data_IF_126407857233
#
_entry.id   IF_126407857233
#
_cell.length_a   1.000
_cell.length_b   1.000
_cell.length_c   1.000
_cell.angle_alpha   90.00
_cell.angle_beta   90.00
_cell.angle_gamma   90.00
#
_symmetry.space_group_name_H-M   'P 1'
#
loop_
_entity.id
_entity.type
_entity.pdbx_description
1 polymer ?
#
# COMPACT_ATOMS: atom_id res chain seq x y z
N UNK A 1 2.76 7.45 -5.92
CA UNK A 1 1.48 6.59 -6.15
C UNK A 1 1.09 7.64 -7.69
N UNK A 2 0.34 8.75 -7.67
CA UNK A 2 -0.26 9.50 -8.33
C UNK A 2 0.66 10.84 -9.32
N UNK A 3 0.89 11.21 -8.99
CA UNK A 3 2.20 11.87 -8.67
C UNK A 3 1.53 13.30 -8.07
N UNK A 4 0.32 13.38 -7.22
CA UNK A 4 -0.23 14.21 -6.26
C UNK A 4 -1.47 14.49 -7.51
N UNK A 5 -2.01 13.53 -8.95
CA UNK A 5 -3.06 13.56 -9.53
C UNK A 5 -4.37 12.65 -9.09
N UNK A 6 -5.34 13.82 -7.90
CA UNK A 6 -5.97 13.11 -7.20
C UNK A 6 -7.41 11.79 -8.44
N UNK A 7 -7.26 12.57 -9.65
CA UNK A 7 -8.26 11.62 -10.41
C UNK A 7 -7.53 10.87 -11.22
N UNK A 8 -6.29 10.49 -11.28
CA UNK A 8 -5.50 9.02 -11.50
C UNK A 8 -6.03 7.99 -11.62
N UNK A 9 -6.28 7.31 -12.42
CA UNK A 9 -6.67 5.74 -12.54
C UNK A 9 -5.88 4.88 -13.72
N UNK A 10 -5.01 3.94 -12.96
CA UNK A 10 -4.30 3.23 -13.57
C UNK A 10 -4.90 1.77 -14.64
N UNK A 11 -3.86 1.49 -15.44
CA UNK A 11 -4.43 0.15 -16.08
C UNK A 11 -4.86 -0.89 -15.31
N UNK A 12 -4.53 -0.99 -14.15
CA UNK A 12 -4.85 -2.21 -13.06
C UNK A 12 -6.06 -1.59 -12.45
N UNK A 13 -6.73 -0.47 -12.54
CA UNK A 13 -7.94 0.45 -12.12
C UNK A 13 -8.19 0.81 -10.65
N UNK A 14 -6.23 0.85 -10.37
CA UNK A 14 -5.67 1.65 -9.01
C UNK A 14 -6.64 3.19 -9.34
N UNK A 15 -7.39 3.52 -8.19
CA UNK A 15 -8.08 4.87 -8.06
C UNK A 15 -7.13 6.16 -7.49
N UNK A 16 -7.22 7.10 -7.88
CA UNK A 16 -7.30 8.69 -6.73
C UNK A 16 -5.62 8.74 -5.93
N UNK A 17 -5.58 9.46 -5.44
CA UNK A 17 -4.20 9.82 -4.82
C UNK A 17 -3.30 9.13 -4.40
N UNK A 18 -3.67 8.21 -3.67
CA UNK A 18 -2.62 7.01 -3.14
C UNK A 18 -3.23 5.39 -3.79
N UNK A 19 -3.75 5.34 -5.23
CA UNK A 19 -3.76 4.43 -6.20
C UNK A 19 -4.36 3.40 -4.99
N UNK A 20 -5.75 3.30 -4.74
CA UNK A 20 -6.26 2.16 -3.99
C UNK A 20 -7.30 1.33 -5.25
N UNK A 21 -7.11 0.02 -4.67
CA UNK A 21 -7.29 -0.71 -5.90
C UNK A 21 -8.94 -1.20 -5.73
N UNK A 22 -9.92 -1.07 -6.70
CA UNK A 22 -11.14 -1.39 -6.31
C UNK A 22 -11.96 -2.23 -5.32
N UNK A 23 -10.90 -3.26 -4.88
CA UNK A 23 -11.56 -3.96 -4.11
C UNK A 23 -10.70 -4.16 -2.63
N UNK A 24 -10.14 -3.32 -2.43
CA UNK A 24 -9.44 -2.53 -1.51
C UNK A 24 -10.19 -1.36 -0.93
N UNK A 25 -10.87 -0.73 -1.95
CA UNK A 25 -11.39 0.22 -1.97
C UNK A 25 -12.89 -0.42 -1.11
N UNK A 26 -13.68 -1.25 -2.05
CA UNK A 26 -15.06 -1.65 -1.50
C UNK A 26 -14.84 -2.36 0.05
N UNK A 27 -13.72 -3.22 0.35
CA UNK A 27 -13.74 -3.75 1.71
C UNK A 27 -13.25 -2.34 2.98
N UNK A 28 -12.70 -1.22 2.62
CA UNK A 28 -12.19 -0.53 3.79
C UNK A 28 -12.56 0.78 3.74
N UNK A 29 -13.51 1.53 2.88
CA UNK A 29 -14.36 2.48 2.68
C UNK A 29 -15.51 2.72 3.54
N UNK A 30 -16.06 1.57 3.81
CA UNK A 30 -16.97 1.43 5.73
C UNK A 30 -16.27 1.69 6.65
N UNK A 31 -14.85 1.73 6.85
CA UNK A 31 -14.65 1.58 7.92
C UNK A 31 -14.13 3.03 8.04
N UNK A 32 -13.80 4.23 7.07
CA UNK A 32 -13.64 5.55 7.61
C UNK A 32 -15.20 6.57 7.16
N UNK A 33 -16.13 5.49 6.60
CA UNK A 33 -17.33 6.32 6.17
C UNK A 33 -17.15 6.91 4.90
N UNK A 34 -16.11 6.45 3.71
CA UNK A 34 -15.81 6.91 2.49
C UNK A 34 -16.59 6.80 1.39
N UNK A 35 -16.66 7.59 0.00
CA UNK A 35 -18.07 7.22 -0.19
C UNK A 35 -17.25 7.78 -1.84
N UNK A 36 -16.15 8.24 -2.19
CA UNK A 36 -15.55 8.45 -3.47
C UNK A 36 -14.28 8.34 -3.64
N UNK A 37 -13.89 6.99 -3.99
CA UNK A 37 -12.20 7.19 -4.40
C UNK A 37 -11.49 8.57 -4.81
N UNK A 38 -11.99 9.20 -5.75
CA UNK A 38 -11.41 10.43 -6.45
C UNK A 38 -11.57 11.71 -5.59
N UNK A 39 -12.24 11.59 -4.65
CA UNK A 39 -12.17 12.72 -3.14
C UNK A 39 -10.64 12.60 -2.65
N UNK A 40 -9.39 13.00 -2.57
CA UNK A 40 -8.61 13.39 -2.14
C UNK A 40 -8.41 12.64 -0.37
N UNK A 41 -9.36 13.23 0.41
CA UNK A 41 -9.63 13.42 1.73
C UNK A 41 -9.68 12.03 1.99
N UNK A 42 -11.25 11.54 1.35
CA UNK A 42 -11.36 9.65 1.43
C UNK A 42 -10.42 8.81 0.81
N UNK A 43 -9.77 9.03 0.03
CA UNK A 43 -8.49 8.41 -0.88
C UNK A 43 -7.54 8.15 0.09
N UNK A 44 -7.37 9.19 0.88
CA UNK A 44 -6.06 9.25 1.72
C UNK A 44 -6.67 8.19 3.17
N UNK A 45 -7.86 8.31 3.59
CA UNK A 45 -8.57 7.62 5.01
C UNK A 45 -8.54 6.59 4.50
N UNK A 46 -8.91 6.02 3.67
CA UNK A 46 -9.00 4.69 3.59
C UNK A 46 -7.77 4.00 2.88
N UNK A 47 -7.01 4.37 2.11
CA UNK A 47 -5.30 4.39 2.05
C UNK A 47 -4.81 3.91 3.72
N UNK A 48 -4.73 4.98 4.47
CA UNK A 48 -4.36 5.03 6.11
C UNK A 48 -4.56 3.67 6.53
N UNK A 49 -6.11 3.41 6.92
CA UNK A 49 -6.66 2.09 7.74
C UNK A 49 -5.84 1.14 6.67
N UNK A 50 -6.22 1.26 5.84
CA UNK A 50 -5.51 0.01 4.95
C UNK A 50 -3.95 -0.59 5.80
N UNK A 51 -3.04 0.60 5.23
CA UNK A 51 -1.84 0.90 5.62
C UNK A 51 -1.71 0.33 7.20
N UNK A 52 -2.34 0.59 7.90
CA UNK A 52 -2.50 -0.22 9.36
C UNK A 52 -2.81 -1.36 9.69
N UNK A 53 -4.03 -1.85 8.75
CA UNK A 53 -4.20 -2.85 9.04
C UNK A 53 -2.71 -3.85 8.65
N UNK A 54 -2.33 -3.40 7.26
CA UNK A 54 -1.01 -4.12 6.82
C UNK A 54 -0.01 -4.41 7.81
N UNK A 55 0.33 -3.17 8.07
CA UNK A 55 1.27 -2.81 9.34
C UNK A 55 1.08 -4.18 10.38
N UNK A 56 -0.26 -4.18 10.83
CA UNK A 56 -0.05 -4.76 12.26
C UNK A 56 -0.29 -6.43 11.88
N UNK A 57 -0.95 -6.46 10.64
CA UNK A 57 -1.17 -8.20 10.04
C UNK A 57 0.61 -8.55 10.06
N UNK A 58 1.53 -7.73 9.35
CA UNK A 58 2.69 -7.90 9.20
C UNK A 58 3.81 -8.10 10.42
N UNK A 59 3.19 -7.51 11.45
CA UNK A 59 3.71 -7.29 12.98
C UNK A 59 3.60 -8.33 13.25
N UNK A 60 2.16 -8.94 13.40
CA UNK A 60 1.98 -9.86 14.41
C UNK A 60 2.78 -11.31 13.73
N UNK A 61 3.24 -10.99 12.20
CA UNK A 61 3.97 -12.71 11.32
C UNK A 61 5.18 -11.96 11.63
N UNK A 62 5.81 -11.98 12.41
CA UNK A 62 7.15 -10.93 12.70
C UNK A 62 8.20 -10.30 11.18
N UNK A 63 7.43 -9.60 10.72
CA UNK A 63 7.82 -8.65 9.82
C UNK A 63 7.34 -6.93 10.24
N UNK A 64 8.07 -6.27 11.11
CA UNK A 64 7.67 -5.34 12.08
C UNK A 64 7.91 -4.01 11.08
N UNK A 65 8.89 -4.22 9.80
CA UNK A 65 9.93 -3.09 8.97
C UNK A 65 8.58 -2.47 8.03
N UNK A 66 8.43 -1.20 7.99
CA UNK A 66 7.95 -0.78 7.17
C UNK A 66 7.52 -1.31 5.93
N UNK A 67 8.87 -0.97 5.44
CA UNK A 67 9.00 -1.46 4.07
C UNK A 67 8.26 -2.65 3.34
N UNK A 68 7.61 -4.04 4.68
CA UNK A 68 7.13 -4.93 4.35
C UNK A 68 5.60 -4.72 3.62
N UNK A 69 5.60 -3.57 4.80
CA UNK A 69 4.30 -3.32 4.75
C UNK A 69 3.66 -2.80 3.32
N UNK A 70 4.79 -1.99 3.02
CA UNK A 70 4.94 -0.81 1.84
C UNK A 70 5.06 -1.87 0.42
N UNK A 71 6.04 -2.76 0.54
CA UNK A 71 5.53 -4.32 -0.75
C UNK A 71 3.92 -4.71 -0.63
N UNK A 72 3.79 -4.85 0.81
CA UNK A 72 2.10 -5.25 0.49
C UNK A 72 1.59 -5.06 -0.37
N UNK A 73 1.32 -3.47 0.36
CA UNK A 73 0.24 -2.37 -0.85
C UNK A 73 1.02 -2.07 -2.11
N UNK A 74 1.67 -1.99 -2.57
CA UNK A 74 2.09 -2.30 -3.88
C UNK A 74 2.21 -4.19 -4.51
N UNK A 75 1.93 -4.65 -4.01
CA UNK A 75 2.80 -5.75 -5.03
C UNK A 75 0.87 -6.84 -4.18
N UNK A 76 0.82 -6.16 -3.32
CA UNK A 76 -1.08 -7.24 -2.67
C UNK A 76 -0.31 -8.24 -1.25
N UNK A 77 -1.25 -8.03 -0.84
CA UNK A 77 -0.48 -8.99 0.33
C UNK A 77 -0.88 -10.30 0.38
N UNK A 78 -1.07 -11.37 -0.08
CA UNK A 78 -1.43 -12.50 -0.83
C UNK A 78 -0.07 -12.79 -1.54
N UNK A 79 0.32 -12.25 -2.47
CA UNK A 79 1.61 -12.57 -3.06
C UNK A 79 3.05 -12.06 -2.01
N UNK A 80 2.81 -11.33 -1.14
CA UNK A 80 3.89 -11.35 0.05
C UNK A 80 3.73 -12.62 0.33
N UNK A 81 2.68 -12.78 1.18
CA UNK A 81 2.45 -14.15 2.42
C UNK A 81 3.09 -15.56 1.75
N UNK A 82 2.98 -15.56 0.13
CA UNK A 82 3.36 -16.50 -0.29
C UNK A 82 4.84 -16.70 -0.72
N UNK A 83 5.28 -15.67 -1.14
CA UNK A 83 6.90 -15.49 -0.62
C UNK A 83 7.55 -15.45 0.25
N UNK A 84 7.04 -15.13 1.26
CA UNK A 84 7.64 -14.88 3.15
C UNK A 84 7.37 -16.45 3.24
N UNK A 85 5.88 -17.49 2.94
CA UNK A 85 6.03 -18.50 3.00
C UNK A 85 7.24 -19.93 2.04
N UNK A 86 7.17 -19.10 1.08
CA UNK A 86 8.49 -19.76 0.65
C UNK A 86 9.82 -19.55 1.13
N UNK A 87 9.81 -18.77 2.21
CA UNK A 87 11.46 -18.84 2.64
C UNK A 87 11.78 -17.58 1.81
N UNK A 88 11.62 -16.48 0.86
CA UNK A 88 11.76 -15.39 0.33
C UNK A 88 12.17 -14.08 1.60
N UNK A 89 13.70 -13.91 1.69
CA UNK A 89 13.79 -12.83 2.29
C UNK A 89 13.80 -11.69 1.17
N UNK A 90 14.03 -10.81 1.59
CA UNK A 90 14.24 -8.92 1.13
C UNK A 90 15.01 -9.00 -0.13
N UNK A 91 16.58 -9.70 -0.06
CA UNK A 91 17.13 -9.68 -1.01
C UNK A 91 16.86 -10.66 -2.30
N UNK A 92 15.78 -11.22 -2.21
CA UNK A 92 15.32 -11.72 -3.64
C UNK A 92 13.69 -11.35 -3.84
N UNK A 93 13.44 -10.25 -3.33
CA UNK A 93 12.05 -9.46 -3.88
C UNK A 93 12.51 -8.97 -5.06
N UNK A 94 11.69 -9.18 -6.00
CA UNK A 94 12.14 -8.27 -7.14
C UNK A 94 12.24 -7.11 -6.85
N UNK A 95 12.99 -6.19 -8.04
CA UNK A 95 14.25 -4.81 -7.71
C UNK A 95 13.11 -3.93 -7.57
N UNK A 96 11.74 -4.25 -8.54
CA UNK A 96 10.87 -2.68 -8.73
C UNK A 96 9.71 -2.61 -7.21
N UNK A 97 9.98 -3.91 -6.20
CA UNK A 97 9.22 -4.12 -5.02
C UNK A 97 9.97 -3.70 -3.87
N UNK A 98 11.27 -3.65 -4.17
CA UNK A 98 12.01 -3.43 -3.47
C UNK A 98 12.33 -1.56 -3.04
N UNK A 99 12.28 -1.03 -4.51
CA UNK A 99 12.43 0.38 -4.51
C UNK A 99 11.06 1.33 -4.59
N UNK A 100 10.30 0.26 -4.93
CA UNK A 100 9.04 0.98 -4.32
C UNK A 100 9.13 1.23 -2.73
N UNK A 101 9.45 0.65 -1.78
CA UNK A 101 9.24 0.48 -0.82
C UNK A 101 10.12 1.81 -0.34
N UNK A 102 11.63 1.55 -0.74
CA UNK A 102 12.54 2.50 -0.45
C UNK A 102 12.60 3.79 -0.69
N UNK A 103 12.24 4.16 -2.30
CA UNK A 103 11.72 5.28 -2.52
C UNK A 103 11.11 6.04 -1.11
N UNK A 104 9.71 5.40 -1.49
CA UNK A 104 8.46 5.83 -0.21
C UNK A 104 8.95 6.55 1.32
N UNK A 105 10.25 5.76 1.69
CA UNK A 105 10.80 5.73 2.97
C UNK A 105 11.63 6.75 2.78
N UNK A 106 12.43 6.90 1.69
CA UNK A 106 13.42 8.22 1.10
C UNK A 106 12.54 9.34 1.69
N UNK A 107 11.39 9.51 0.23
CA UNK A 107 11.08 10.91 0.49
C UNK A 107 10.40 10.91 1.86
N UNK A 108 9.67 10.16 2.66
CA UNK A 108 9.08 10.50 3.99
C UNK A 108 10.60 11.36 4.98
N UNK A 109 11.49 11.29 4.93
CA UNK A 109 12.36 11.76 5.49
C UNK A 109 12.84 13.10 4.61
N UNK A 110 12.83 13.39 4.00
CA UNK A 110 12.65 14.74 3.34
C UNK A 110 11.78 15.55 3.64
N UNK A 111 10.38 15.55 3.81
CA UNK A 111 9.32 16.11 4.54
C UNK A 111 9.82 16.49 5.73
N UNK A 112 9.42 18.13 6.26
CA UNK A 112 9.57 18.76 7.48
C UNK A 112 9.16 18.30 8.61
#
# INVERSE_FOLDING_TARGET
>A
ESSFDSLALSNAGAMGLMQVLPDTWREWAPAVNASDPFDSYSNVQVAAVYLDYLRSRLSAQGHPEKEWMLVAYNWGPERLNNFLAGGGAWTDLPDARRRYAEDILRIAQTIP
#
